data_IF_540357913854
#
_entry.id   IF_540357913854
#
_cell.length_a   1.000
_cell.length_b   1.000
_cell.length_c   1.000
_cell.angle_alpha   90.00
_cell.angle_beta   90.00
_cell.angle_gamma   90.00
#
_symmetry.space_group_name_H-M   'P 1'
#
loop_
_entity.id
_entity.type
_entity.pdbx_description
1 polymer ?
#
# COMPACT_ATOMS: atom_id res chain seq x y z
N UNK A 1 -23.53 -4.26 -6.79
CA UNK A 1 -23.24 -2.81 -5.95
C UNK A 1 -22.12 -3.47 -4.63
N UNK A 2 -22.70 -2.29 -4.30
CA UNK A 2 -21.63 -2.38 -2.69
C UNK A 2 -22.16 -1.48 -1.49
N UNK A 3 -20.91 -1.47 -0.67
CA UNK A 3 -21.63 -0.82 0.61
C UNK A 3 -21.51 0.75 0.20
N UNK A 4 -22.57 1.67 0.23
CA UNK A 4 -22.61 3.27 -0.09
C UNK A 4 -21.03 3.34 0.09
N UNK A 5 -20.87 4.63 -0.40
CA UNK A 5 -19.38 5.61 -0.39
C UNK A 5 -19.27 6.04 1.44
N UNK A 6 -20.61 6.39 1.99
CA UNK A 6 -20.47 6.79 3.14
C UNK A 6 -20.14 5.62 4.26
N UNK A 7 -20.42 4.19 4.01
CA UNK A 7 -20.65 3.29 4.71
C UNK A 7 -19.62 2.55 4.26
N UNK A 8 -18.28 2.62 3.19
CA UNK A 8 -16.97 2.02 2.81
C UNK A 8 -16.10 2.37 3.69
N UNK A 9 -15.10 1.42 4.55
CA UNK A 9 -14.39 1.99 5.59
C UNK A 9 -12.84 1.04 5.25
N UNK A 10 -12.25 1.31 5.97
CA UNK A 10 -10.96 0.29 5.93
C UNK A 10 -10.51 0.73 7.35
N UNK A 11 -10.53 -0.98 8.25
CA UNK A 11 -10.05 -0.91 9.42
C UNK A 11 -8.40 -1.54 9.39
N UNK A 12 -7.72 -0.88 10.17
CA UNK A 12 -6.33 -1.59 10.12
C UNK A 12 -5.70 -1.91 11.26
N UNK A 13 -5.83 -2.54 11.72
CA UNK A 13 -5.09 -3.74 13.26
C UNK A 13 -4.23 -4.24 13.21
N UNK A 14 -3.25 -4.17 14.32
CA UNK A 14 -2.23 -4.87 14.55
C UNK A 14 -1.46 -5.11 16.11
N UNK A 15 -1.54 -5.97 16.68
CA UNK A 15 -1.63 -6.37 17.76
C UNK A 15 0.18 -6.63 17.86
N UNK A 16 0.72 -6.00 19.30
CA UNK A 16 1.68 -5.85 19.85
C UNK A 16 2.85 -6.77 19.13
N UNK A 17 2.20 -8.36 19.63
CA UNK A 17 2.92 -9.48 19.98
C UNK A 17 2.88 -10.04 18.55
N UNK A 18 2.22 -9.84 17.34
CA UNK A 18 1.94 -10.48 16.26
C UNK A 18 2.83 -9.30 15.19
N UNK A 19 3.30 -10.48 14.08
CA UNK A 19 4.06 -9.30 13.28
C UNK A 19 3.44 -9.52 11.99
N UNK A 20 1.82 -9.54 12.05
CA UNK A 20 0.93 -9.13 10.98
C UNK A 20 0.31 -8.28 11.70
N UNK A 21 -0.12 -7.21 10.04
CA UNK A 21 -1.54 -6.32 10.55
C UNK A 21 -2.83 -7.35 9.91
N UNK A 22 -3.90 -7.31 10.81
CA UNK A 22 -4.83 -7.47 10.10
C UNK A 22 -5.93 -6.68 9.33
N UNK A 23 -6.46 -6.45 8.03
CA UNK A 23 -6.78 -5.72 7.56
C UNK A 23 -8.69 -5.87 7.05
N UNK A 24 -9.52 -5.50 7.60
CA UNK A 24 -10.41 -5.17 6.98
C UNK A 24 -10.72 -4.12 5.94
N UNK A 25 -11.59 -4.60 5.32
CA UNK A 25 -11.92 -3.41 3.53
C UNK A 25 -13.06 -3.47 3.11
N UNK A 26 -13.80 -2.55 3.19
CA UNK A 26 -15.06 -2.43 1.76
C UNK A 26 -14.45 -1.68 0.84
N UNK A 27 -14.12 -0.65 1.34
CA UNK A 27 -13.21 0.78 0.46
C UNK A 27 -12.76 0.03 -1.12
N UNK A 28 -13.55 0.09 -2.41
CA UNK A 28 -13.42 -0.51 -3.36
C UNK A 28 -12.51 -0.45 -4.17
N UNK A 29 -11.08 0.73 -3.73
CA UNK A 29 -9.91 1.63 -4.35
C UNK A 29 -8.94 0.49 -4.05
N UNK A 30 -9.07 0.58 -2.12
CA UNK A 30 -8.11 -0.43 -1.52
C UNK A 30 -8.35 -1.86 -1.75
N UNK A 31 -9.55 -2.26 -1.83
CA UNK A 31 -9.76 -3.76 -1.90
C UNK A 31 -9.41 -4.39 -3.30
N UNK A 32 -9.47 -3.53 -4.42
CA UNK A 32 -8.51 -3.70 -5.32
C UNK A 32 -7.02 -4.19 -5.52
N UNK A 33 -6.74 -3.10 -4.54
CA UNK A 33 -5.18 -3.10 -4.26
C UNK A 33 -4.93 -4.16 -3.49
N UNK A 34 -5.23 -4.34 -2.13
CA UNK A 34 -5.26 -5.81 -1.43
C UNK A 34 -5.30 -7.20 -2.45
N UNK A 35 -6.43 -7.23 -3.09
CA UNK A 35 -6.65 -8.47 -3.82
C UNK A 35 -5.20 -9.05 -4.42
N UNK A 36 -4.46 -7.97 -5.00
CA UNK A 36 -3.66 -8.49 -6.01
C UNK A 36 -2.20 -8.31 -5.16
N UNK A 37 -2.46 -8.52 -3.66
CA UNK A 37 -0.83 -8.71 -3.09
C UNK A 37 -1.20 -9.47 -1.92
N UNK A 38 -2.17 -9.91 -1.53
CA UNK A 38 -2.81 -10.95 -0.64
C UNK A 38 -4.14 -11.76 -0.54
N UNK A 39 -4.40 -12.89 -0.34
CA UNK A 39 -5.98 -13.34 -0.16
C UNK A 39 -6.25 -13.00 0.11
N UNK A 40 -7.93 -13.10 0.09
CA UNK A 40 -9.09 -12.60 0.78
C UNK A 40 -9.57 -13.57 1.84
N UNK A 41 -9.67 -13.11 3.36
CA UNK A 41 -9.90 -14.15 3.72
C UNK A 41 -11.46 -13.83 4.46
N UNK A 42 -12.49 -14.84 4.49
CA UNK A 42 -13.73 -14.17 4.89
C UNK A 42 -14.36 -12.97 3.66
N UNK A 43 -14.50 -13.38 2.18
CA UNK A 43 -15.05 -12.51 1.52
C UNK A 43 -16.30 -12.27 1.54
N UNK A 44 -16.82 -11.51 1.41
CA UNK A 44 -18.13 -11.21 0.95
C UNK A 44 -18.65 -10.62 -0.62
N UNK A 45 -19.13 -11.30 -0.98
CA UNK A 45 -19.66 -11.36 -2.63
C UNK A 45 -21.12 -10.78 -2.78
N UNK A 46 -20.84 -9.98 -3.71
CA UNK A 46 -22.59 -9.41 -4.49
C UNK A 46 -22.39 -9.35 -5.99
N UNK A 47 -23.18 -9.91 -6.57
CA UNK A 47 -22.89 -10.18 -8.08
C UNK A 47 -22.28 -11.27 -8.64
N UNK A 48 -21.27 -11.52 -7.95
CA UNK A 48 -20.26 -12.62 -7.96
C UNK A 48 -19.14 -11.83 -7.96
N UNK A 49 -19.22 -10.32 -7.24
CA UNK A 49 -18.10 -9.76 -6.89
C UNK A 49 -17.73 -9.62 -5.54
N UNK A 50 -16.38 -9.75 -5.06
CA UNK A 50 -15.82 -9.35 -3.99
C UNK A 50 -16.05 -7.90 -3.44
N UNK A 51 -17.35 -7.74 -2.55
CA UNK A 51 -17.94 -6.42 -1.94
C UNK A 51 -16.77 -6.06 -0.79
N UNK A 52 -16.40 -6.94 0.36
CA UNK A 52 -15.65 -6.62 1.38
C UNK A 52 -14.77 -7.95 1.52
N UNK A 53 -13.95 -7.54 2.32
CA UNK A 53 -13.02 -8.95 2.72
C UNK A 53 -11.70 -8.55 4.17
N UNK A 54 -11.83 -9.43 5.01
CA UNK A 54 -10.54 -9.19 5.64
C UNK A 54 -9.21 -9.68 4.94
N UNK A 55 -7.83 -9.14 5.16
CA UNK A 55 -6.81 -9.84 5.22
C UNK A 55 -5.49 -9.48 6.02
N UNK A 56 -4.94 -10.52 6.08
CA UNK A 56 -3.55 -10.27 6.72
C UNK A 56 -2.21 -10.03 5.84
N UNK A 57 -1.54 -9.28 6.49
CA UNK A 57 0.04 -8.70 5.75
C UNK A 57 0.46 -8.87 6.84
N UNK A 58 2.19 -9.26 6.29
CA UNK A 58 3.27 -8.66 7.07
C UNK A 58 3.28 -7.59 7.69
N UNK A 59 4.18 -7.31 8.78
CA UNK A 59 4.83 -6.33 9.16
C UNK A 59 5.39 -5.46 8.23
N UNK A 60 6.18 -5.76 7.29
CA UNK A 60 7.22 -5.15 6.52
C UNK A 60 5.87 -4.54 4.92
N UNK A 61 5.10 -4.99 4.75
CA UNK A 61 4.05 -4.58 3.86
C UNK A 61 3.37 -2.84 4.35
N UNK A 62 3.12 -3.01 5.54
CA UNK A 62 2.43 -1.80 6.06
C UNK A 62 3.81 -1.09 6.54
N UNK A 63 3.20 0.69 6.24
CA UNK A 63 4.40 1.47 6.62
C UNK A 63 3.53 2.99 6.84
N UNK A 64 3.63 3.59 8.01
CA UNK A 64 3.22 4.80 7.93
C UNK A 64 4.44 5.64 7.48
N UNK A 65 4.24 6.32 6.66
CA UNK A 65 5.36 7.17 6.05
C UNK A 65 4.60 8.85 6.58
N UNK A 66 5.93 9.92 6.47
CA UNK A 66 5.22 11.07 6.52
C UNK A 66 4.46 11.52 4.56
N UNK A 67 3.39 12.23 4.34
CA UNK A 67 3.35 12.94 3.58
C UNK A 67 4.70 13.32 2.52
N UNK A 68 4.03 13.19 1.51
CA UNK A 68 5.33 13.69 0.59
C UNK A 68 5.22 14.89 0.40
N UNK A 69 6.83 15.96 1.06
CA UNK A 69 6.97 16.68 0.74
C UNK A 69 7.31 17.22 -0.18
N UNK A 70 7.15 18.10 -1.16
CA UNK A 70 8.09 19.01 -2.50
C UNK A 70 8.98 19.09 -1.70
N UNK A 71 10.22 18.15 -2.02
CA UNK A 71 11.45 19.44 -2.12
C UNK A 71 11.84 19.85 -2.96
N UNK A 72 12.11 21.36 -2.08
CA UNK A 72 12.71 22.29 -3.21
C UNK A 72 14.29 22.03 -3.41
N UNK A 73 14.79 21.02 -3.92
CA UNK A 73 16.03 20.91 -4.35
C UNK A 73 17.07 22.38 -5.30
N UNK A 74 17.70 22.65 -4.60
CA UNK A 74 18.72 23.42 -5.53
C UNK A 74 18.68 22.81 -7.10
N UNK A 75 19.04 23.33 -8.14
CA UNK A 75 19.42 23.19 -9.69
C UNK A 75 20.60 22.08 -9.05
N UNK A 76 22.12 22.52 -8.46
CA UNK A 76 22.96 22.17 -7.98
C UNK A 76 22.84 20.65 -7.22
N UNK A 77 22.14 20.62 -6.31
CA UNK A 77 20.97 19.42 -5.46
C UNK A 77 20.52 18.09 -6.70
N UNK A 78 19.47 19.03 -7.57
CA UNK A 78 18.91 17.98 -8.47
C UNK A 78 20.72 17.53 -9.28
N UNK A 79 21.45 17.95 -10.21
CA UNK A 79 23.00 17.14 -11.05
C UNK A 79 23.11 16.55 -9.91
N UNK A 80 23.58 17.00 -8.23
CA UNK A 80 24.50 16.00 -7.55
C UNK A 80 23.55 14.18 -7.47
N UNK A 81 22.22 14.36 -7.17
CA UNK A 81 21.35 13.13 -7.35
C UNK A 81 21.54 12.56 -8.85
N UNK A 82 21.32 13.54 -9.90
CA UNK A 82 21.34 13.01 -11.08
C UNK A 82 22.65 12.18 -11.65
N UNK A 83 23.80 12.42 -11.04
CA UNK A 83 24.88 12.06 -11.04
C UNK A 83 25.15 11.16 -10.27
N UNK A 84 24.69 10.70 -8.96
CA UNK A 84 24.70 9.67 -7.95
C UNK A 84 23.88 8.07 -8.82
N UNK A 85 22.88 8.91 -9.34
CA UNK A 85 21.85 7.78 -10.06
C UNK A 85 22.67 7.23 -11.28
N UNK A 86 23.22 7.79 -11.82
CA UNK A 86 23.97 7.16 -13.04
C UNK A 86 25.48 6.64 -12.78
N UNK A 87 25.88 6.85 -11.99
CA UNK A 87 27.00 6.38 -11.51
C UNK A 87 26.39 4.67 -10.58
N UNK A 88 25.35 4.80 -10.16
CA UNK A 88 24.57 3.35 -9.46
C UNK A 88 23.99 2.97 -11.07
N UNK A 89 23.63 2.91 -11.74
CA UNK A 89 23.58 2.38 -12.84
C UNK A 89 24.07 1.58 -13.64
N UNK A 90 25.70 2.28 -13.80
CA UNK A 90 26.72 2.02 -14.82
C UNK A 90 27.42 0.74 -14.12
N UNK A 91 27.38 1.21 -12.68
CA UNK A 91 28.03 0.00 -11.71
C UNK A 91 27.23 -1.73 -11.11
N UNK A 92 25.94 -1.33 -11.93
CA UNK A 92 24.79 -2.36 -11.69
C UNK A 92 25.39 -3.06 -13.50
N UNK A 93 25.72 -3.07 -14.36
CA UNK A 93 25.83 -3.43 -15.29
C UNK A 93 27.47 -3.94 -16.27
N UNK A 94 28.47 -3.74 -14.84
CA UNK A 94 29.83 -3.98 -14.96
C UNK A 94 29.48 -5.62 -13.72
#
# INVERSE_FOLDING_TARGET
MGYSSEEQEININKIRTEDKFIIYCSDSTWLTKLLKIAEPIEPEYEDGRIISARFELGANQVSLRKPSKKRELSEEQRLAIAERMRNLHMKKND
#
